data_IF_300790196588
#
_entry.id   IF_300790196588
#
_cell.length_a   1.000
_cell.length_b   1.000
_cell.length_c   1.000
_cell.angle_alpha   90.00
_cell.angle_beta   90.00
_cell.angle_gamma   90.00
#
_symmetry.space_group_name_H-M   'P 1'
#
loop_
_entity.id
_entity.type
_entity.pdbx_description
1 polymer ?
#
# COMPACT_ATOMS: atom_id res chain seq x y z
N UNK A 1 -17.56 11.49 21.98
CA UNK A 1 -16.05 11.64 22.69
C UNK A 1 -14.82 11.23 21.27
N UNK A 2 -13.97 11.90 20.29
CA UNK A 2 -13.27 11.59 19.51
C UNK A 2 -12.12 11.19 20.21
N UNK A 3 -11.31 9.62 19.71
CA UNK A 3 -10.01 9.33 20.42
C UNK A 3 -9.19 10.93 20.08
N UNK A 4 -8.00 10.66 21.18
CA UNK A 4 -7.14 11.88 21.53
C UNK A 4 -6.29 11.74 20.47
N UNK A 5 -5.82 12.29 19.52
CA UNK A 5 -4.88 12.53 18.30
C UNK A 5 -3.53 12.15 19.08
N UNK A 6 -3.03 11.03 18.10
CA UNK A 6 -1.76 10.91 18.89
C UNK A 6 -0.68 10.61 17.33
N UNK A 7 0.23 11.89 16.99
CA UNK A 7 0.66 12.08 16.06
C UNK A 7 2.12 10.82 16.55
N UNK A 8 2.09 9.93 15.28
CA UNK A 8 3.28 8.54 15.20
C UNK A 8 4.53 9.47 14.05
N UNK A 9 5.29 9.25 14.72
CA UNK A 9 6.85 10.14 14.14
C UNK A 9 6.77 9.08 12.92
N UNK A 10 7.56 9.38 11.86
CA UNK A 10 7.59 8.95 10.49
C UNK A 10 9.17 8.30 10.82
N UNK A 11 9.56 8.17 11.64
CA UNK A 11 10.91 7.50 11.94
C UNK A 11 10.98 7.12 13.53
N UNK A 12 11.48 6.20 14.29
CA UNK A 12 11.83 5.31 15.18
C UNK A 12 12.74 6.36 16.16
N UNK A 13 13.59 7.14 15.54
CA UNK A 13 14.54 7.83 16.22
C UNK A 13 13.81 9.09 16.47
N UNK A 14 14.93 10.10 17.55
CA UNK A 14 15.18 11.29 17.42
C UNK A 14 16.07 12.37 16.64
N UNK A 15 15.92 13.30 15.96
CA UNK A 15 16.29 13.80 14.80
C UNK A 15 17.09 13.17 13.59
N UNK A 16 15.71 12.16 12.90
CA UNK A 16 16.53 11.40 11.72
C UNK A 16 17.22 12.14 11.11
N UNK A 17 18.15 11.23 10.12
CA UNK A 17 19.38 11.74 9.40
C UNK A 17 18.54 12.25 7.88
N UNK A 18 18.68 13.08 7.39
CA UNK A 18 17.78 13.74 6.25
C UNK A 18 18.52 13.35 4.67
N UNK A 19 18.31 12.80 3.82
CA UNK A 19 18.21 12.60 1.95
C UNK A 19 18.92 13.95 1.83
N UNK A 20 19.61 13.81 0.67
CA UNK A 20 19.83 14.77 -0.35
C UNK A 20 18.26 15.82 -0.82
N UNK A 21 18.37 16.83 -0.84
CA UNK A 21 17.56 17.30 -1.53
C UNK A 21 17.22 17.05 -3.27
N UNK A 22 15.88 16.42 -3.35
CA UNK A 22 16.28 16.24 -5.05
C UNK A 22 15.05 17.81 -5.51
N UNK A 23 15.37 18.84 -6.42
CA UNK A 23 14.35 19.26 -7.07
C UNK A 23 13.88 18.75 -7.75
N UNK A 24 12.17 18.81 -7.95
CA UNK A 24 11.32 18.64 -8.87
C UNK A 24 10.38 19.77 -9.29
N UNK A 25 9.55 19.63 -10.44
CA UNK A 25 8.58 20.53 -10.95
C UNK A 25 7.62 20.87 -10.04
N UNK A 26 7.48 19.86 -8.74
CA UNK A 26 6.06 19.94 -7.93
C UNK A 26 6.91 20.84 -6.63
N UNK A 27 8.26 21.15 -6.74
CA UNK A 27 8.57 21.55 -5.21
C UNK A 27 10.36 20.91 -5.28
N UNK A 28 10.80 21.05 -4.10
CA UNK A 28 11.98 20.58 -3.26
C UNK A 28 11.76 18.98 -2.72
N UNK A 29 11.95 17.98 -2.91
CA UNK A 29 12.24 16.84 -1.93
C UNK A 29 13.20 16.68 -1.06
N UNK A 30 12.54 16.08 -0.01
CA UNK A 30 13.72 15.56 1.10
C UNK A 30 12.84 14.47 1.57
N UNK A 31 13.42 13.24 2.06
CA UNK A 31 13.18 12.07 3.04
C UNK A 31 13.95 12.23 4.11
N UNK A 32 13.30 11.03 5.08
CA UNK A 32 14.38 10.97 6.58
C UNK A 32 14.61 9.34 6.40
N UNK A 33 15.54 8.76 7.05
CA UNK A 33 16.03 7.61 7.00
C UNK A 33 16.30 7.62 8.96
N UNK A 34 15.76 6.20 8.74
CA UNK A 34 16.12 5.82 10.25
C UNK A 34 17.40 5.12 10.82
N UNK A 35 17.77 4.95 11.74
CA UNK A 35 19.19 4.75 11.98
C UNK A 35 19.82 3.95 11.27
N UNK A 36 19.20 3.25 10.84
CA UNK A 36 19.70 1.16 10.07
C UNK A 36 19.48 2.07 8.75
N UNK A 37 19.14 3.13 7.89
CA UNK A 37 19.42 3.72 6.75
C UNK A 37 18.19 3.18 6.09
N UNK A 38 16.99 2.12 6.77
CA UNK A 38 16.00 1.93 6.30
C UNK A 38 15.03 3.32 5.93
N UNK A 39 14.12 3.27 4.61
CA UNK A 39 12.83 4.18 4.38
C UNK A 39 11.87 2.47 4.89
N UNK A 40 10.82 3.38 5.49
CA UNK A 40 9.72 2.43 5.86
C UNK A 40 8.31 2.91 5.03
N UNK A 41 7.95 2.84 4.11
CA UNK A 41 6.88 3.28 3.19
C UNK A 41 5.46 2.51 4.05
N UNK A 42 4.38 2.78 4.02
CA UNK A 42 3.02 2.66 4.52
C UNK A 42 2.45 3.71 3.86
N UNK A 43 2.42 3.29 1.98
CA UNK A 43 1.62 4.15 1.70
C UNK A 43 0.22 3.62 1.56
N UNK A 44 -0.01 2.25 1.77
CA UNK A 44 -1.23 1.86 1.55
C UNK A 44 -1.91 1.87 2.99
N UNK A 45 -1.63 1.88 4.20
CA UNK A 45 -2.17 1.90 5.46
C UNK A 45 -3.01 3.04 5.51
N UNK A 46 -2.93 4.65 4.80
CA UNK A 46 -4.39 5.82 5.36
C UNK A 46 -5.43 5.03 4.57
N UNK A 47 -5.02 4.39 3.26
CA UNK A 47 -6.19 3.91 2.13
C UNK A 47 -7.21 2.75 2.86
N UNK A 48 -6.78 1.25 3.99
CA UNK A 48 -6.82 0.46 4.31
C UNK A 48 -7.48 1.26 5.82
N UNK A 49 -7.40 2.26 6.40
CA UNK A 49 -7.70 2.52 7.52
C UNK A 49 -8.48 3.93 7.45
N UNK A 50 -9.04 4.26 6.08
CA UNK A 50 -10.19 5.46 5.92
C UNK A 50 -9.63 6.90 6.49
N UNK A 51 -8.28 6.90 6.76
CA UNK A 51 -7.44 7.94 7.81
C UNK A 51 -7.08 9.59 7.14
N UNK A 52 -7.29 9.13 5.26
CA UNK A 52 -6.71 10.03 4.28
C UNK A 52 -7.19 11.34 4.58
N UNK A 53 -7.85 11.82 5.14
CA UNK A 53 -8.54 13.76 6.07
C UNK A 53 -7.50 14.13 7.33
N UNK A 54 -6.05 13.19 7.63
CA UNK A 54 -5.44 13.64 8.30
C UNK A 54 -4.14 14.11 7.52
N UNK A 55 -3.92 13.84 6.86
CA UNK A 55 -3.26 14.67 5.91
C UNK A 55 -3.91 15.64 4.84
N UNK A 56 -4.18 16.57 5.11
CA UNK A 56 -4.61 17.87 4.07
C UNK A 56 -3.94 18.15 3.16
N UNK A 57 -4.66 18.20 1.77
CA UNK A 57 -3.92 18.61 0.33
C UNK A 57 -2.80 17.70 -0.12
N UNK A 58 -3.04 16.20 0.52
CA UNK A 58 -1.92 15.00 -0.05
C UNK A 58 -2.73 13.90 -0.78
N UNK A 59 -4.11 14.34 -0.67
CA UNK A 59 -5.29 13.07 -1.22
C UNK A 59 -6.09 13.30 -2.52
N UNK A 60 -6.02 13.19 -3.11
CA UNK A 60 -7.47 13.70 -4.69
C UNK A 60 -8.74 13.17 -3.91
N UNK A 61 -9.54 13.11 -4.66
CA UNK A 61 -11.15 12.40 -4.55
C UNK A 61 -10.52 11.13 -4.94
N UNK A 62 -10.09 10.72 -6.13
CA UNK A 62 -10.09 9.87 -6.33
C UNK A 62 -9.32 8.85 -5.41
N UNK A 63 -8.29 9.12 -4.42
CA UNK A 63 -7.77 8.69 -3.54
C UNK A 63 -9.24 8.32 -2.19
N UNK A 64 -9.93 8.61 -1.68
CA UNK A 64 -11.26 8.95 -1.03
C UNK A 64 -12.05 7.53 -1.48
N UNK A 65 -12.12 7.86 -3.39
CA UNK A 65 -12.62 6.81 -3.60
C UNK A 65 -12.20 5.17 -3.66
N UNK A 66 -11.01 5.13 -3.83
CA UNK A 66 -10.22 4.01 -3.59
C UNK A 66 -9.86 3.69 -2.06
N UNK A 67 -10.44 4.26 -1.38
CA UNK A 67 -9.98 3.83 0.62
C UNK A 67 -10.98 3.52 1.05
N UNK A 68 -12.24 3.78 0.11
CA UNK A 68 -13.45 3.54 0.71
C UNK A 68 -13.82 2.22 0.33
N UNK A 69 -13.27 1.56 -1.33
CA UNK A 69 -13.87 0.41 -1.89
C UNK A 69 -12.66 -0.44 -1.29
N UNK A 70 -11.59 -0.44 -0.77
CA UNK A 70 -10.45 -1.05 0.18
C UNK A 70 -10.87 -1.47 1.15
N UNK A 71 -11.44 -0.30 2.11
CA UNK A 71 -12.02 -0.50 3.19
C UNK A 71 -13.39 -1.69 3.38
N UNK A 72 -14.04 -1.68 2.32
CA UNK A 72 -15.63 -2.34 2.23
C UNK A 72 -14.69 -3.83 1.83
N UNK A 73 -13.49 -4.12 0.88
CA UNK A 73 -13.17 -5.75 0.66
C UNK A 73 -12.31 -6.10 1.75
N UNK A 74 -11.86 -5.12 2.78
CA UNK A 74 -11.38 -5.87 3.74
C UNK A 74 -12.27 -6.02 4.72
N UNK A 75 -13.63 -5.44 4.99
CA UNK A 75 -14.67 -5.53 5.49
C UNK A 75 -15.37 -6.35 5.54
N UNK A 76 -15.71 -6.92 4.17
CA UNK A 76 -16.12 -8.12 3.86
C UNK A 76 -15.63 -8.85 4.37
N UNK A 77 -14.18 -9.27 4.13
CA UNK A 77 -13.11 -10.20 4.37
C UNK A 77 -13.36 -10.88 5.74
N UNK A 78 -13.16 -9.60 6.45
CA UNK A 78 -13.38 -9.80 7.93
C UNK A 78 -14.21 -10.58 8.47
N UNK A 79 -15.59 -10.15 8.08
CA UNK A 79 -16.98 -10.79 8.42
C UNK A 79 -16.95 -12.07 7.95
N UNK A 80 -16.74 -12.47 6.35
CA UNK A 80 -17.47 -13.49 5.61
C UNK A 80 -16.42 -14.30 5.29
N UNK A 81 -14.88 -14.35 5.07
CA UNK A 81 -14.00 -15.02 4.60
C UNK A 81 -14.04 -14.52 2.91
N UNK A 82 -14.51 -14.13 2.19
CA UNK A 82 -15.03 -13.28 0.90
C UNK A 82 -15.18 -11.78 1.07
N UNK A 83 -13.94 -11.53 0.12
CA UNK A 83 -13.94 -9.86 -0.07
C UNK A 83 -15.25 -9.27 -0.89
N UNK A 84 -15.50 -9.86 -2.06
CA UNK A 84 -16.51 -9.26 -2.80
C UNK A 84 -17.99 -8.93 -1.73
N UNK A 85 -18.67 -8.00 -2.63
CA UNK A 85 -20.01 -7.41 -2.44
C UNK A 85 -20.46 -6.27 -3.64
N UNK A 86 -21.86 -6.29 -2.89
CA UNK A 86 -22.29 -5.41 -4.21
C UNK A 86 -21.53 -3.97 -4.16
N UNK A 87 -21.34 -3.48 -5.59
CA UNK A 87 -20.82 -2.71 -6.07
C UNK A 87 -19.54 -2.68 -6.20
N UNK A 88 -18.38 -3.46 -5.82
CA UNK A 88 -17.56 -3.93 -6.22
C UNK A 88 -16.81 -4.79 -7.46
N UNK A 89 -15.83 -4.38 -7.60
CA UNK A 89 -15.11 -5.37 -8.81
C UNK A 89 -15.12 -6.43 -8.69
N UNK A 90 -15.20 -7.48 -9.11
CA UNK A 90 -15.14 -8.77 -8.76
C UNK A 90 -13.34 -9.43 -8.77
N UNK A 91 -13.13 -8.88 -7.22
CA UNK A 91 -12.02 -9.80 -6.61
C UNK A 91 -11.96 -11.70 -6.54
N UNK A 92 -11.14 -12.12 -7.86
CA UNK A 92 -11.27 -13.46 -8.27
C UNK A 92 -10.36 -14.20 -7.41
N UNK A 93 -10.37 -15.25 -6.67
CA UNK A 93 -9.70 -15.99 -5.97
C UNK A 93 -8.91 -17.00 -6.83
N UNK A 94 -7.32 -16.94 -6.29
CA UNK A 94 -6.17 -17.15 -7.09
C UNK A 94 -6.25 -19.12 -6.99
N UNK A 95 -5.96 -19.55 -7.56
CA UNK A 95 -6.09 -20.58 -8.28
C UNK A 95 -4.85 -21.38 -9.45
N UNK A 96 -4.97 -22.26 -9.63
CA UNK A 96 -3.63 -22.98 -10.62
C UNK A 96 -4.16 -22.48 -12.25
N UNK A 97 -5.30 -22.72 -12.38
CA UNK A 97 -5.92 -21.62 -13.77
C UNK A 97 -6.00 -20.27 -13.71
N UNK A 98 -5.88 -18.98 -12.31
CA UNK A 98 -6.44 -17.86 -12.16
C UNK A 98 -5.52 -17.92 -11.19
N UNK A 99 -4.26 -16.82 -11.98
CA UNK A 99 -3.36 -16.53 -11.13
C UNK A 99 -2.87 -14.61 -11.20
N UNK A 100 -4.51 -13.87 -11.96
CA UNK A 100 -4.62 -12.72 -11.69
C UNK A 100 -4.31 -12.03 -10.70
N UNK A 101 -4.09 -10.87 -10.16
CA UNK A 101 -3.95 -9.98 -8.95
C UNK A 101 -4.87 -8.94 -9.11
N UNK A 102 -5.57 -8.63 -7.76
CA UNK A 102 -6.30 -7.34 -8.13
C UNK A 102 -5.94 -6.12 -7.92
N UNK A 103 -5.65 -5.32 -9.07
CA UNK A 103 -5.19 -3.83 -8.81
C UNK A 103 -5.97 -3.22 -8.40
N UNK A 104 -5.63 -2.21 -7.06
CA UNK A 104 -5.84 -1.53 -6.33
C UNK A 104 -5.44 0.06 -6.53
N UNK A 105 -5.96 0.55 -8.00
CA UNK A 105 -5.37 2.20 -8.67
C UNK A 105 -6.99 2.69 -9.02
N UNK A 106 -6.64 3.84 -9.65
CA UNK A 106 -7.98 4.99 -9.99
C UNK A 106 -8.83 3.92 -10.68
N UNK A 107 -8.14 2.94 -11.39
CA UNK A 107 -9.27 1.77 -11.89
C UNK A 107 -8.97 0.00 -11.83
N UNK A 108 -9.94 0.07 -11.14
CA UNK A 108 -9.47 -1.18 -10.05
C UNK A 108 -10.27 -2.46 -11.16
N UNK A 109 -9.32 -3.56 -11.46
CA UNK A 109 -9.30 -4.82 -11.97
C UNK A 109 -8.67 -5.73 -11.75
N UNK A 110 -8.85 -6.89 -12.59
CA UNK A 110 -7.84 -7.89 -12.58
C UNK A 110 -6.97 -7.78 -13.49
N UNK A 111 -5.77 -7.87 -12.89
CA UNK A 111 -4.20 -7.92 -14.04
C UNK A 111 -3.64 -8.71 -13.66
N UNK A 112 -2.96 -9.56 -15.21
CA UNK A 112 -1.55 -10.43 -15.15
C UNK A 112 -0.74 -9.68 -13.99
N UNK A 113 0.31 -10.74 -13.24
CA UNK A 113 1.10 -10.53 -12.40
C UNK A 113 2.44 -9.78 -13.27
N UNK A 114 2.50 -8.65 -12.62
CA UNK A 114 3.90 -7.73 -13.71
C UNK A 114 4.94 -8.36 -13.06
N UNK A 115 4.76 -8.85 -12.45
CA UNK A 115 6.12 -9.71 -11.22
C UNK A 115 6.68 -10.96 -11.42
N UNK A 116 5.40 -12.09 -12.20
CA UNK A 116 5.51 -13.10 -12.10
C UNK A 116 6.75 -13.41 -12.52
N UNK A 117 7.59 -13.21 -13.79
CA UNK A 117 8.66 -13.78 -13.95
C UNK A 117 9.97 -13.30 -12.95
N UNK A 118 10.48 -12.14 -12.18
CA UNK A 118 10.52 -12.02 -11.05
C UNK A 118 11.27 -12.73 -10.10
N UNK A 119 9.62 -13.38 -9.41
CA UNK A 119 9.41 -14.42 -8.28
C UNK A 119 10.03 -15.97 -8.79
N UNK A 120 10.31 -16.06 -10.05
CA UNK A 120 10.67 -17.50 -10.56
C UNK A 120 11.84 -17.10 -10.37
N UNK A 121 12.81 -16.08 -10.45
CA UNK A 121 14.53 -15.88 -10.30
C UNK A 121 14.85 -15.73 -8.59
N UNK A 122 13.84 -15.25 -7.85
CA UNK A 122 14.00 -15.51 -6.60
C UNK A 122 13.69 -16.31 -6.02
N UNK A 123 13.02 -16.88 -6.84
CA UNK A 123 12.81 -19.22 -5.91
C UNK A 123 14.29 -19.53 -6.21
N UNK A 124 14.98 -19.14 -7.28
CA UNK A 124 15.59 -19.76 -7.99
C UNK A 124 16.98 -19.62 -6.72
N UNK A 125 17.09 -17.93 -6.83
CA UNK A 125 18.12 -18.05 -5.43
C UNK A 125 18.02 -18.01 -3.88
N UNK A 126 16.59 -18.53 -3.95
CA UNK A 126 16.50 -19.00 -2.27
C UNK A 126 16.68 -20.43 -2.38
N UNK A 127 16.62 -21.37 -3.46
CA UNK A 127 16.92 -22.82 -3.23
C UNK A 127 18.22 -22.84 -4.04
N UNK A 128 18.94 -22.17 -4.36
CA UNK A 128 20.35 -22.39 -4.73
C UNK A 128 21.16 -21.89 -3.21
N UNK A 129 20.94 -20.94 -2.61
CA UNK A 129 21.49 -20.68 -1.11
C UNK A 129 21.33 -21.93 0.42
N UNK A 130 20.54 -22.91 -0.32
CA UNK A 130 19.91 -23.77 0.80
C UNK A 130 20.91 -24.82 0.83
N UNK A 131 21.44 -25.13 -0.49
CA UNK A 131 22.48 -26.51 -0.85
C UNK A 131 23.60 -25.92 -0.31
#
# INVERSE_FOLDING_TARGET
MYPPYKNVPAVDNKNPDVTGVVSIAQGDLTGVYNEDHSVKVYASIPYAYGNLWRHPGLYSEEDYELSEIMQQYWVNFAKTGNPNGEGLPEWKMRTADQDKLLQLDTEIKMIDDPNAELYKIIDMYQESTIS
#
